data_IF_544807511988
#
_entry.id   IF_544807511988
#
_cell.length_a   1.000
_cell.length_b   1.000
_cell.length_c   1.000
_cell.angle_alpha   90.00
_cell.angle_beta   90.00
_cell.angle_gamma   90.00
#
_symmetry.space_group_name_H-M   'P 1'
#
loop_
_entity.id
_entity.type
_entity.pdbx_description
1 polymer ?
#
# COMPACT_ATOMS: atom_id res chain seq x y z
N UNK A 1 -69.95 -16.35 18.28
CA UNK A 1 -68.43 -16.25 19.16
C UNK A 1 -68.23 -14.96 19.17
N UNK A 2 -68.61 -14.77 19.62
CA UNK A 2 -68.11 -12.82 19.97
C UNK A 2 -66.40 -12.50 20.23
N UNK A 3 -65.53 -11.97 19.08
CA UNK A 3 -63.77 -12.57 19.24
C UNK A 3 -63.96 -10.81 20.16
N UNK A 4 -63.38 -11.34 21.34
CA UNK A 4 -62.84 -10.37 22.30
C UNK A 4 -61.62 -9.59 22.05
N UNK A 5 -61.70 -8.29 21.31
CA UNK A 5 -60.15 -7.81 20.68
C UNK A 5 -59.73 -7.53 22.12
N UNK A 6 -58.75 -7.73 22.88
CA UNK A 6 -57.82 -7.38 23.78
C UNK A 6 -57.42 -6.27 23.26
N UNK A 7 -57.80 -5.07 24.35
CA UNK A 7 -57.46 -4.33 24.32
C UNK A 7 -55.73 -3.39 24.75
N UNK A 8 -55.12 -3.25 24.32
CA UNK A 8 -53.39 -3.11 24.90
C UNK A 8 -53.25 -2.65 25.93
N UNK A 9 -52.71 -3.23 26.85
CA UNK A 9 -52.01 -2.71 28.58
C UNK A 9 -51.04 -1.49 28.08
N UNK A 10 -52.12 -0.31 28.44
CA UNK A 10 -51.68 1.11 28.41
C UNK A 10 -49.61 1.33 28.79
N UNK A 11 -48.81 0.43 29.57
CA UNK A 11 -48.07 0.35 29.65
C UNK A 11 -46.73 -0.45 29.03
N UNK A 12 -48.02 -1.12 28.25
CA UNK A 12 -46.74 -2.52 26.67
C UNK A 12 -46.86 -1.08 25.45
N UNK A 13 -48.11 -0.44 25.42
CA UNK A 13 -47.49 0.34 24.42
C UNK A 13 -46.68 1.86 24.43
N UNK A 14 -46.67 2.10 25.74
CA UNK A 14 -45.73 3.23 25.98
C UNK A 14 -43.85 2.44 26.24
N UNK A 15 -44.10 1.19 26.60
CA UNK A 15 -42.71 0.76 26.28
C UNK A 15 -42.52 0.31 24.75
N UNK A 16 -43.60 0.12 24.05
CA UNK A 16 -43.09 -0.39 21.94
C UNK A 16 -42.59 1.09 21.70
N UNK A 17 -43.01 2.29 22.46
CA UNK A 17 -43.04 3.84 21.41
C UNK A 17 -41.84 3.94 22.28
N UNK A 18 -41.66 3.69 23.37
CA UNK A 18 -40.10 4.45 23.98
C UNK A 18 -38.49 3.54 23.08
N UNK A 19 -39.22 2.16 23.43
CA UNK A 19 -37.89 1.49 22.02
C UNK A 19 -37.86 1.76 20.70
N UNK A 20 -38.73 2.04 19.91
CA UNK A 20 -39.31 2.57 18.86
C UNK A 20 -38.22 4.18 18.40
N UNK A 21 -38.81 4.76 19.71
CA UNK A 21 -37.91 6.15 20.13
C UNK A 21 -36.57 5.45 20.22
N UNK A 22 -35.95 5.00 20.91
CA UNK A 22 -34.39 4.32 21.21
C UNK A 22 -33.76 4.09 19.84
N UNK A 23 -34.72 3.11 18.85
CA UNK A 23 -33.91 2.46 17.76
C UNK A 23 -34.10 3.55 16.46
N UNK A 24 -35.12 4.47 16.47
CA UNK A 24 -34.97 5.74 15.62
C UNK A 24 -33.15 6.52 16.09
N UNK A 25 -33.41 6.90 17.00
CA UNK A 25 -32.08 7.55 17.77
C UNK A 25 -31.10 6.95 17.11
N UNK A 26 -31.16 5.66 17.39
CA UNK A 26 -29.66 4.62 17.06
C UNK A 26 -29.40 4.84 15.63
N UNK A 27 -30.55 4.62 14.40
CA UNK A 27 -30.80 4.64 13.20
C UNK A 27 -30.10 6.26 12.47
N UNK A 28 -30.55 7.12 13.28
CA UNK A 28 -30.14 8.59 12.52
C UNK A 28 -29.06 8.59 13.23
N UNK A 29 -28.28 8.42 13.82
CA UNK A 29 -26.86 8.68 14.90
C UNK A 29 -26.20 7.75 13.98
N UNK A 30 -26.52 6.73 13.28
CA UNK A 30 -25.49 5.42 12.38
C UNK A 30 -25.72 6.38 10.74
N UNK A 31 -27.29 7.26 10.48
CA UNK A 31 -26.90 8.11 9.46
C UNK A 31 -26.18 8.69 8.84
N UNK A 32 -26.04 9.50 10.24
CA UNK A 32 -25.33 10.30 10.50
C UNK A 32 -23.58 10.53 10.48
N UNK A 33 -23.44 9.25 11.35
CA UNK A 33 -21.93 9.08 11.21
C UNK A 33 -21.45 8.15 9.83
N UNK A 34 -22.47 7.44 9.18
CA UNK A 34 -22.02 7.31 7.44
C UNK A 34 -21.79 8.14 6.43
N UNK A 35 -22.80 9.37 6.93
CA UNK A 35 -22.49 10.67 6.10
C UNK A 35 -20.81 11.57 6.32
N UNK A 36 -20.41 11.88 7.62
CA UNK A 36 -19.04 11.88 8.14
C UNK A 36 -18.42 10.82 7.54
N UNK A 37 -18.10 9.61 7.84
CA UNK A 37 -17.03 8.58 7.38
C UNK A 37 -17.50 8.97 5.22
N UNK A 38 -18.45 9.15 4.85
CA UNK A 38 -18.25 9.42 3.55
C UNK A 38 -17.29 10.69 2.73
N UNK A 39 -17.70 11.73 3.51
CA UNK A 39 -17.28 13.47 3.42
C UNK A 39 -15.47 13.00 3.84
N UNK A 40 -15.11 12.30 4.87
CA UNK A 40 -13.50 11.89 5.37
C UNK A 40 -13.03 10.99 3.76
N UNK A 41 -13.65 10.06 3.94
CA UNK A 41 -13.48 9.12 2.47
C UNK A 41 -12.98 10.00 1.42
N UNK A 42 -13.74 10.88 1.14
CA UNK A 42 -13.87 11.58 -0.30
C UNK A 42 -12.53 12.26 -0.29
N UNK A 43 -12.12 13.16 1.18
CA UNK A 43 -11.25 14.06 1.48
C UNK A 43 -9.48 13.01 1.28
N UNK A 44 -9.88 11.92 1.42
CA UNK A 44 -8.82 11.04 1.31
C UNK A 44 -8.12 10.60 0.27
N UNK A 45 -9.24 10.87 -0.47
CA UNK A 45 -9.61 10.03 -2.20
C UNK A 45 -8.48 11.15 -2.76
N UNK A 46 -9.54 12.40 -2.33
CA UNK A 46 -9.07 13.89 -3.30
C UNK A 46 -7.40 13.90 -3.04
N UNK A 47 -7.09 13.58 -1.77
CA UNK A 47 -5.70 14.21 -1.47
C UNK A 47 -4.58 13.06 -2.15
N UNK A 48 -4.86 11.66 -2.23
CA UNK A 48 -3.93 10.75 -2.48
C UNK A 48 -3.86 11.08 -4.49
N UNK A 49 -5.15 11.39 -4.85
CA UNK A 49 -5.55 11.83 -6.37
C UNK A 49 -4.51 12.89 -6.69
N UNK A 50 -4.80 13.78 -6.00
CA UNK A 50 -3.95 15.41 -6.10
C UNK A 50 -1.93 14.99 -6.37
N UNK A 51 -2.03 14.12 -4.79
CA UNK A 51 -0.62 13.72 -4.81
C UNK A 51 0.03 12.39 -6.20
N UNK A 52 -0.91 11.76 -6.63
CA UNK A 52 -0.68 11.10 -7.98
C UNK A 52 -0.45 11.73 -8.95
N UNK A 53 -1.27 12.49 -9.53
CA UNK A 53 -1.41 13.18 -10.60
C UNK A 53 -0.65 14.64 -10.56
N UNK A 54 0.11 15.05 -9.46
CA UNK A 54 1.12 16.18 -9.24
C UNK A 54 2.45 16.24 -10.00
N UNK A 55 3.15 17.08 -10.48
CA UNK A 55 4.24 17.07 -10.55
C UNK A 55 5.37 16.82 -10.09
N UNK A 56 6.40 15.41 -10.62
CA UNK A 56 7.17 14.99 -9.83
C UNK A 56 8.15 15.74 -8.92
N UNK A 57 8.48 15.44 -7.31
CA UNK A 57 8.79 16.33 -6.71
C UNK A 57 10.24 15.61 -6.61
N UNK A 58 11.55 16.18 -5.70
CA UNK A 58 12.37 14.99 -5.40
C UNK A 58 12.63 14.57 -4.50
N UNK A 59 13.26 13.93 -4.41
CA UNK A 59 13.38 12.48 -3.22
C UNK A 59 13.47 13.44 -1.91
N UNK A 60 12.70 13.35 -0.76
CA UNK A 60 13.08 14.07 0.65
C UNK A 60 14.51 13.59 1.18
N UNK A 61 15.23 14.95 1.74
CA UNK A 61 16.60 14.91 1.31
C UNK A 61 17.09 13.80 2.74
N UNK A 62 18.12 13.01 2.88
CA UNK A 62 18.05 11.78 3.76
C UNK A 62 18.64 12.42 5.16
N UNK A 63 19.05 13.87 5.34
CA UNK A 63 19.02 13.72 6.51
C UNK A 63 17.60 13.91 7.55
N UNK A 64 16.14 14.38 6.87
CA UNK A 64 14.74 14.60 7.47
C UNK A 64 14.10 13.15 7.53
N UNK A 65 14.93 12.15 6.88
CA UNK A 65 14.05 10.39 6.69
C UNK A 65 13.73 10.20 8.29
N UNK A 66 14.24 10.35 9.64
CA UNK A 66 13.91 9.44 10.37
C UNK A 66 12.80 10.41 11.65
N UNK A 67 12.54 11.60 10.92
CA UNK A 67 11.25 12.95 11.07
C UNK A 67 10.26 12.50 10.42
N UNK A 68 9.97 12.30 9.47
CA UNK A 68 8.81 11.65 8.27
C UNK A 68 8.07 10.97 8.62
N UNK A 69 6.64 11.50 8.55
CA UNK A 69 5.48 10.27 9.08
C UNK A 69 5.37 9.84 7.71
N UNK A 70 4.60 8.91 7.76
CA UNK A 70 3.61 8.12 6.31
C UNK A 70 2.72 8.85 6.04
N UNK A 71 2.46 9.83 6.40
CA UNK A 71 1.26 10.47 5.96
C UNK A 71 2.32 11.91 5.59
N UNK A 72 2.98 12.29 5.50
CA UNK A 72 4.06 13.13 4.96
C UNK A 72 4.44 12.64 3.28
N UNK A 73 4.34 11.73 3.35
CA UNK A 73 5.21 11.09 1.80
C UNK A 73 4.72 10.07 1.29
N UNK A 74 3.54 9.47 1.98
CA UNK A 74 2.64 8.45 1.23
C UNK A 74 2.16 8.61 0.22
N UNK A 75 2.56 8.28 -0.99
CA UNK A 75 1.73 8.36 -2.32
C UNK A 75 2.95 9.77 -3.57
N UNK A 76 3.14 10.71 -2.60
CA UNK A 76 4.02 11.65 -3.11
C UNK A 76 4.61 10.99 -4.75
N UNK A 77 4.25 11.69 -5.61
CA UNK A 77 5.33 11.56 -6.56
C UNK A 77 6.48 11.97 -6.88
N UNK A 78 7.58 11.45 -6.95
CA UNK A 78 9.18 12.25 -6.61
C UNK A 78 9.40 11.46 -8.25
N UNK A 79 10.40 12.24 -8.39
CA UNK A 79 11.82 11.58 -9.43
C UNK A 79 13.28 11.40 -8.98
N UNK A 80 14.19 10.50 -8.93
CA UNK A 80 15.23 10.21 -8.79
C UNK A 80 16.18 9.41 -9.49
N UNK A 81 17.42 9.66 -9.09
CA UNK A 81 18.28 9.09 -10.23
C UNK A 81 18.94 8.41 -8.64
N UNK A 82 19.72 7.00 -9.69
CA UNK A 82 20.97 6.33 -9.22
C UNK A 82 21.42 5.06 -10.26
N UNK A 83 21.76 4.33 -9.39
CA UNK A 83 22.24 3.14 -9.73
C UNK A 83 21.40 1.85 -9.22
N UNK A 84 20.68 0.82 -9.91
CA UNK A 84 19.95 -0.22 -9.66
C UNK A 84 21.09 -1.29 -9.22
N UNK A 85 20.78 -1.81 -8.10
CA UNK A 85 21.53 -3.16 -8.31
C UNK A 85 20.42 -4.31 -7.93
N UNK A 86 20.83 -5.13 -8.95
CA UNK A 86 19.72 -5.92 -9.24
C UNK A 86 20.12 -7.85 -8.79
N UNK A 87 21.70 -7.30 -8.43
CA UNK A 87 22.07 -8.25 -7.26
C UNK A 87 21.39 -9.12 -6.38
N UNK A 88 20.80 -7.44 -5.66
CA UNK A 88 20.30 -7.60 -4.01
C UNK A 88 18.62 -7.37 -4.18
N UNK A 89 18.22 -8.48 -5.16
CA UNK A 89 16.53 -7.91 -5.52
C UNK A 89 15.58 -9.13 -4.29
N UNK A 90 14.93 -8.16 -3.63
CA UNK A 90 13.99 -9.01 -2.89
C UNK A 90 12.46 -8.83 -3.49
N UNK A 91 12.04 -10.48 -3.15
CA UNK A 91 10.77 -11.05 -4.00
C UNK A 91 9.80 -10.99 -2.58
N UNK A 92 8.81 -9.89 -2.78
CA UNK A 92 7.75 -10.00 -1.69
C UNK A 92 6.41 -11.04 -2.61
N UNK A 93 6.29 -11.82 -1.62
CA UNK A 93 4.88 -12.70 -2.20
C UNK A 93 3.85 -12.21 -2.07
N UNK A 94 3.07 -12.09 -3.06
CA UNK A 94 1.86 -11.75 -3.78
C UNK A 94 0.78 -12.71 -4.13
N UNK A 95 -0.73 -13.14 -2.88
CA UNK A 95 -1.63 -13.95 -3.68
C UNK A 95 -2.15 -13.68 -4.91
N UNK A 96 -2.22 -12.48 -5.25
CA UNK A 96 -2.82 -12.20 -6.08
C UNK A 96 -2.14 -10.50 -6.64
N UNK A 97 -1.63 -11.11 -8.29
CA UNK A 97 -1.15 -10.17 -8.98
C UNK A 97 -1.81 -10.14 -10.24
N UNK A 98 -1.41 -8.81 -11.39
CA UNK A 98 -1.90 -8.66 -12.21
C UNK A 98 -0.86 -8.41 -13.58
N UNK A 99 -0.18 -9.23 -14.31
CA UNK A 99 0.49 -8.23 -15.35
C UNK A 99 -0.23 -7.65 -16.84
N UNK A 100 -0.13 -6.74 -16.78
CA UNK A 100 -0.78 -5.71 -17.75
C UNK A 100 -2.79 -6.21 -17.47
N UNK A 101 -3.06 -6.53 -18.86
CA UNK A 101 -4.94 -6.77 -18.56
C UNK A 101 -4.77 -8.16 -18.25
N UNK A 102 -4.21 -9.41 -18.39
CA UNK A 102 -4.28 -10.41 -17.33
C UNK A 102 -5.11 -10.90 -16.42
N UNK A 103 -5.24 -11.96 -16.15
CA UNK A 103 -6.15 -12.32 -14.81
C UNK A 103 -5.19 -12.30 -13.89
N UNK A 104 -5.83 -11.91 -12.67
CA UNK A 104 -5.04 -11.80 -11.29
C UNK A 104 -4.73 -13.62 -10.96
N UNK A 105 -3.39 -13.54 -10.85
CA UNK A 105 -2.61 -14.60 -10.22
C UNK A 105 -1.44 -14.39 -9.23
N UNK A 106 -1.11 -15.80 -8.32
CA UNK A 106 -0.16 -15.19 -7.11
C UNK A 106 1.23 -15.08 -8.04
N UNK A 107 2.09 -14.44 -7.83
CA UNK A 107 3.39 -13.89 -7.49
C UNK A 107 4.00 -13.26 -6.79
N UNK A 108 5.10 -12.47 -7.37
CA UNK A 108 6.20 -11.33 -6.37
C UNK A 108 6.22 -10.44 -6.69
N UNK A 109 5.94 -8.91 -5.61
CA UNK A 109 6.53 -7.71 -6.50
C UNK A 109 8.35 -7.72 -6.72
N UNK A 110 8.81 -7.36 -7.22
CA UNK A 110 10.26 -7.20 -7.71
C UNK A 110 10.56 -6.03 -6.53
N UNK A 111 11.75 -5.99 -5.62
CA UNK A 111 12.25 -4.96 -4.89
C UNK A 111 13.59 -4.83 -5.28
N UNK A 112 14.02 -3.77 -5.76
CA UNK A 112 14.93 -3.53 -6.60
C UNK A 112 16.35 -2.23 -6.04
N UNK A 113 17.20 -2.80 -4.88
CA UNK A 113 17.62 -1.63 -4.37
C UNK A 113 18.69 -0.48 -5.17
N UNK A 114 18.01 0.53 -5.41
CA UNK A 114 18.75 2.23 -6.05
C UNK A 114 19.69 2.68 -5.62
N UNK A 115 20.98 2.37 -5.63
CA UNK A 115 21.82 3.11 -4.70
C UNK A 115 22.02 5.09 -5.01
N UNK A 116 22.05 5.72 -4.46
CA UNK A 116 21.72 7.12 -4.60
C UNK A 116 23.64 7.52 -4.71
N UNK A 117 23.54 9.08 -4.89
CA UNK A 117 24.69 9.14 -5.13
C UNK A 117 25.51 10.18 -3.73
N UNK A 118 24.30 9.91 -2.88
CA UNK A 118 24.79 10.41 -1.71
C UNK A 118 25.12 9.09 -0.85
N UNK A 119 25.18 8.11 -1.22
CA UNK A 119 25.47 7.09 -0.70
C UNK A 119 24.69 6.39 0.16
N UNK A 120 23.66 6.89 0.29
CA UNK A 120 22.34 6.41 0.78
C UNK A 120 21.23 5.07 -0.39
N UNK A 121 20.67 4.01 -0.16
CA UNK A 121 19.50 3.36 -1.01
C UNK A 121 17.86 3.45 -0.52
N UNK A 122 17.40 3.13 -1.55
CA UNK A 122 16.11 3.12 -1.44
C UNK A 122 15.47 1.73 -2.37
N UNK A 123 14.47 1.01 -1.47
CA UNK A 123 13.86 0.29 -2.43
C UNK A 123 13.21 0.60 -3.58
N UNK A 124 13.36 -0.13 -4.98
CA UNK A 124 12.26 0.37 -5.87
C UNK A 124 11.45 -0.50 -6.42
N UNK A 125 10.41 -0.79 -5.95
CA UNK A 125 9.14 -2.08 -6.76
C UNK A 125 9.10 -1.79 -8.00
N UNK A 126 9.85 -2.36 -8.77
CA UNK A 126 9.91 -3.09 -10.27
C UNK A 126 8.79 -3.85 -11.21
N UNK A 127 7.47 -3.68 -10.30
CA UNK A 127 6.69 -4.16 -10.32
C UNK A 127 6.25 -6.03 -10.30
N UNK A 128 5.34 -6.34 -10.63
CA UNK A 128 4.95 -7.54 -10.33
C UNK A 128 5.07 -8.52 -11.04
N UNK A 129 5.71 -10.07 -10.68
CA UNK A 129 5.91 -11.02 -11.76
C UNK A 129 5.46 -12.37 -11.24
N UNK A 130 4.73 -12.79 -11.73
CA UNK A 130 4.42 -14.53 -12.09
C UNK A 130 5.04 -15.28 -11.18
N UNK A 131 4.63 -16.67 -10.75
CA UNK A 131 5.67 -17.19 -9.93
C UNK A 131 6.90 -18.03 -11.10
N UNK A 132 6.23 -18.13 -12.26
CA UNK A 132 6.88 -19.22 -13.43
C UNK A 132 8.03 -18.36 -13.36
N UNK A 133 7.94 -16.74 -13.35
CA UNK A 133 9.15 -15.53 -13.49
C UNK A 133 10.18 -15.00 -12.06
N UNK A 134 10.11 -15.96 -11.31
CA UNK A 134 10.71 -15.87 -9.71
C UNK A 134 12.52 -15.41 -10.30
N UNK A 135 12.80 -16.06 -11.02
CA UNK A 135 14.14 -16.21 -11.46
C UNK A 135 14.49 -14.76 -12.16
N UNK A 136 15.51 -14.25 -11.68
CA UNK A 136 15.87 -13.17 -12.32
C UNK A 136 16.46 -13.04 -14.09
N UNK A 137 16.90 -14.23 -13.99
CA UNK A 137 17.47 -15.14 -15.40
C UNK A 137 15.74 -15.32 -16.41
N UNK A 138 15.11 -15.35 -16.06
CA UNK A 138 14.08 -15.23 -16.67
C UNK A 138 13.34 -14.06 -17.13
N UNK A 139 14.33 -13.02 -16.80
CA UNK A 139 13.40 -11.67 -17.06
C UNK A 139 14.57 -10.38 -17.57
N UNK A 140 13.98 -10.07 -18.89
CA UNK A 140 14.84 -9.24 -19.71
C UNK A 140 14.80 -8.24 -18.77
N UNK A 141 16.13 -7.20 -18.33
CA UNK A 141 16.13 -6.35 -17.55
C UNK A 141 17.64 -5.48 -17.97
N UNK A 142 16.87 -4.17 -19.16
CA UNK A 142 17.39 -3.51 -20.15
C UNK A 142 18.20 -2.45 -18.85
N UNK A 143 17.79 -2.18 -17.78
CA UNK A 143 18.08 -0.90 -16.87
C UNK A 143 19.30 -1.98 -15.98
N UNK A 144 19.41 -3.13 -16.12
CA UNK A 144 19.99 -3.97 -14.87
C UNK A 144 21.82 -3.20 -14.56
N UNK A 145 21.88 -2.74 -13.73
CA UNK A 145 23.55 -2.45 -13.18
C UNK A 145 23.48 -0.86 -14.00
N UNK A 146 22.58 -0.19 -14.32
CA UNK A 146 22.71 1.08 -15.12
C UNK A 146 22.39 2.55 -14.28
N UNK A 147 23.10 3.24 -15.03
CA UNK A 147 22.51 4.79 -13.49
C UNK A 147 21.14 5.30 -14.44
N UNK A 148 19.70 5.24 -13.55
CA UNK A 148 18.96 5.44 -14.53
C UNK A 148 17.83 6.94 -13.48
N UNK A 149 17.18 7.35 -14.45
CA UNK A 149 16.21 8.28 -13.79
C UNK A 149 14.93 7.65 -13.93
N UNK A 150 14.02 7.45 -12.54
CA UNK A 150 13.25 7.17 -12.13
C UNK A 150 12.36 7.92 -11.76
N UNK A 151 10.55 8.06 -12.40
CA UNK A 151 8.99 8.49 -11.42
C UNK A 151 8.74 7.21 -10.88
N UNK A 152 8.14 7.74 -9.92
CA UNK A 152 7.48 6.85 -9.31
C UNK A 152 6.54 7.56 -8.03
N UNK A 153 6.10 6.55 -6.82
CA UNK A 153 5.32 7.30 -6.01
C UNK A 153 6.50 6.58 -4.44
N UNK A 154 6.13 7.33 -3.46
CA UNK A 154 6.40 6.98 -2.34
C UNK A 154 5.65 6.23 -2.03
N UNK A 155 5.96 5.07 -0.75
CA UNK A 155 5.25 3.97 -0.40
C UNK A 155 5.96 3.37 1.07
N UNK A 156 4.57 4.09 2.06
CA UNK A 156 5.20 3.94 3.18
C UNK A 156 5.20 2.76 3.55
N UNK A 157 6.01 1.92 4.81
CA UNK A 157 6.22 0.56 5.01
C UNK A 157 4.88 0.07 4.87
N UNK A 158 4.72 -1.21 5.09
CA UNK A 158 3.33 -2.10 5.15
C UNK A 158 2.97 -2.86 6.51
N UNK A 159 2.07 -2.75 7.30
CA UNK A 159 1.66 -2.93 8.31
C UNK A 159 1.34 -4.94 7.95
N UNK A 160 1.69 -5.74 8.91
CA UNK A 160 1.37 -7.01 9.12
C UNK A 160 0.21 -7.33 9.23
N UNK A 161 -1.00 -7.56 8.49
CA UNK A 161 -1.71 -8.23 8.84
C UNK A 161 -2.33 -9.29 9.47
N UNK A 162 -3.30 -9.51 9.87
CA UNK A 162 -3.53 -10.79 11.12
C UNK A 162 -3.49 -12.24 10.42
N UNK A 163 -3.51 -12.14 9.12
CA UNK A 163 -3.35 -13.66 8.09
C UNK A 163 -2.23 -13.66 7.43
N UNK A 164 -1.01 -12.56 7.48
CA UNK A 164 0.13 -12.28 6.95
C UNK A 164 0.96 -12.99 7.16
N UNK A 165 2.04 -14.08 6.80
CA UNK A 165 2.82 -15.19 7.19
C UNK A 165 3.90 -14.17 7.46
N UNK A 166 4.61 -14.64 8.52
CA UNK A 166 6.10 -13.71 9.22
C UNK A 166 7.21 -13.94 8.07
N UNK A 167 7.68 -12.63 7.91
CA UNK A 167 9.02 -12.86 6.56
C UNK A 167 10.33 -13.65 7.36
N UNK A 168 10.48 -13.75 6.09
CA UNK A 168 11.66 -14.57 7.05
C UNK A 168 12.85 -14.48 6.38
N UNK A 169 13.47 -13.34 6.67
CA UNK A 169 15.01 -12.87 6.18
C UNK A 169 16.14 -13.76 5.48
N UNK A 170 16.57 -15.06 6.65
CA UNK A 170 17.22 -15.62 6.50
C UNK A 170 16.98 -17.13 5.30
N UNK A 171 15.51 -16.90 4.68
CA UNK A 171 15.08 -17.38 3.33
C UNK A 171 14.63 -16.28 2.03
N UNK A 172 14.89 -15.49 2.55
CA UNK A 172 14.46 -14.67 1.48
C UNK A 172 13.16 -14.43 1.65
N UNK A 173 12.26 -14.71 2.33
CA UNK A 173 10.77 -15.06 1.85
C UNK A 173 10.40 -13.72 2.67
N UNK A 174 9.57 -12.88 1.84
CA UNK A 174 9.13 -11.96 1.96
C UNK A 174 7.67 -11.74 1.97
N UNK A 175 6.42 -11.36 2.48
CA UNK A 175 5.21 -11.31 2.63
C UNK A 175 4.87 -9.92 2.60
N UNK A 176 5.41 -8.81 3.87
CA UNK A 176 5.25 -7.27 3.89
C UNK A 176 6.51 -6.25 3.42
N UNK A 177 6.03 -5.44 2.46
CA UNK A 177 6.61 -4.27 2.54
C UNK A 177 7.25 -3.80 3.39
N UNK A 178 8.78 -3.66 4.03
CA UNK A 178 8.99 -2.90 5.20
C UNK A 178 10.79 -2.94 4.47
N UNK A 179 10.82 -2.18 4.06
CA UNK A 179 12.23 -1.44 3.54
C UNK A 179 13.75 -1.28 4.54
N UNK A 180 12.88 -1.19 5.67
CA UNK A 180 13.99 -1.52 6.94
C UNK A 180 14.68 -2.56 6.85
N UNK A 181 13.58 -3.44 7.14
CA UNK A 181 13.83 -4.74 7.10
C UNK A 181 14.49 -5.51 6.53
N UNK A 182 14.14 -5.34 4.62
CA UNK A 182 14.25 -5.86 3.58
C UNK A 182 16.54 -5.54 3.08
N UNK A 183 16.05 -3.73 3.78
CA UNK A 183 17.68 -3.47 3.20
C UNK A 183 18.41 -4.00 4.18
N UNK A 184 18.11 -4.28 5.41
CA UNK A 184 18.72 -4.69 6.65
C UNK A 184 19.42 -6.22 6.18
N UNK A 185 18.86 -6.84 5.93
CA UNK A 185 18.47 -8.67 5.27
C UNK A 185 19.77 -8.23 4.56
N UNK A 186 19.53 -7.15 3.28
CA UNK A 186 20.50 -7.20 1.99
C UNK A 186 21.87 -6.47 2.31
N UNK A 187 22.05 -5.89 3.43
CA UNK A 187 23.30 -5.31 3.73
C UNK A 187 23.20 -3.79 2.62
N UNK A 188 21.99 -3.09 2.78
CA UNK A 188 21.99 -2.02 2.09
C UNK A 188 22.19 -0.38 3.00
N UNK A 189 23.53 0.03 2.31
CA UNK A 189 23.58 0.96 3.24
C UNK A 189 22.57 2.32 3.12
N UNK A 190 22.52 2.99 4.54
CA UNK A 190 21.80 3.99 5.19
C UNK A 190 20.42 4.02 4.36
N UNK A 191 19.47 2.99 4.54
CA UNK A 191 18.65 2.99 3.45
C UNK A 191 17.13 3.96 4.08
N UNK A 192 16.48 4.04 3.02
CA UNK A 192 15.43 4.98 3.33
C UNK A 192 14.24 4.33 3.73
N UNK A 193 13.18 4.96 4.33
CA UNK A 193 12.25 4.47 5.33
C UNK A 193 11.12 4.21 4.61
N UNK A 194 10.70 4.36 3.42
CA UNK A 194 9.93 4.30 2.38
C UNK A 194 10.50 3.38 1.00
N UNK A 195 10.06 3.10 0.33
CA UNK A 195 10.12 2.85 -1.35
C UNK A 195 9.15 3.17 -2.19
N UNK A 196 9.80 3.26 -3.53
CA UNK A 196 9.32 3.66 -4.44
C UNK A 196 8.78 2.98 -5.13
N UNK A 197 7.35 3.03 -5.60
CA UNK A 197 6.29 2.15 -6.73
C UNK A 197 6.98 3.14 -8.24
N UNK A 198 7.25 2.24 -9.18
CA UNK A 198 8.10 2.71 -10.02
C UNK A 198 6.74 3.17 -11.18
N UNK A 199 7.08 4.33 -11.91
CA UNK A 199 5.49 4.47 -12.81
C UNK A 199 6.00 3.56 -14.25
N UNK A 200 4.61 2.82 -14.65
CA UNK A 200 4.83 2.25 -15.42
C UNK A 200 5.61 2.34 -17.38
N UNK A 201 6.24 3.32 -17.10
CA UNK A 201 7.28 3.65 -18.62
C UNK A 201 8.25 2.93 -18.39
N UNK A 202 8.90 2.47 -17.41
CA UNK A 202 10.74 2.05 -17.14
C UNK A 202 10.36 0.49 -16.63
N UNK A 203 8.96 0.42 -16.23
CA UNK A 203 8.51 -0.88 -15.78
C UNK A 203 8.97 -2.10 -16.05
N UNK A 204 9.67 -3.15 -15.47
CA UNK A 204 9.86 -4.44 -16.05
C UNK A 204 8.59 -5.10 -16.60
N UNK A 205 7.67 -4.86 -16.68
CA UNK A 205 6.21 -5.62 -16.65
C UNK A 205 5.17 -5.11 -17.88
N UNK A 206 5.47 -4.28 -18.33
CA UNK A 206 5.12 -3.66 -19.61
C UNK A 206 6.22 -3.61 -21.42
N UNK A 207 6.05 -5.00 -21.57
CA UNK A 207 6.57 -5.61 -22.71
C UNK A 207 5.14 -6.66 -22.95
#
# INVERSE_FOLDING_TARGET
MTDAATAPRKGATALLSLLALIAFAILVSLGLWQVERLHWKEALIARIEARIHGEPGPLPASPTWASLKPLDYDYARVRVSGRLDPAKEALIFRGAGKVGKGASQPGYWIMTPLLLADGTSLLVNRGFVPLANKEAASRPDPQRGQEVTLTGLLRAPEERGLFTPADTAARGEWYTRDPLAIAAALGLPNPAPFSLDEEAHACLLYT
#
